data_IF_899943326550
#
_entry.id   IF_899943326550
#
_cell.length_a   1.000
_cell.length_b   1.000
_cell.length_c   1.000
_cell.angle_alpha   90.00
_cell.angle_beta   90.00
_cell.angle_gamma   90.00
#
_symmetry.space_group_name_H-M   'P 1'
#
loop_
_entity.id
_entity.type
_entity.pdbx_description
1 polymer ?
#
# COMPACT_ATOMS: atom_id res chain seq x y z
N UNK A 1 -16.74 -30.79 15.38
CA UNK A 1 -17.19 -29.16 15.87
C UNK A 1 -16.30 -28.22 15.54
N UNK A 2 -16.54 -26.91 14.95
CA UNK A 2 -15.47 -26.13 14.07
C UNK A 2 -15.21 -25.67 15.64
N UNK A 3 -13.34 -25.05 15.69
CA UNK A 3 -13.20 -23.87 16.36
C UNK A 3 -13.24 -23.15 15.62
N UNK A 4 -13.97 -21.98 16.01
CA UNK A 4 -14.59 -20.70 15.99
C UNK A 4 -13.15 -19.77 16.39
N UNK A 5 -12.51 -19.27 15.56
CA UNK A 5 -11.57 -18.79 15.20
C UNK A 5 -11.74 -16.89 16.13
N UNK A 6 -12.06 -17.12 17.21
CA UNK A 6 -12.84 -15.33 17.50
C UNK A 6 -11.17 -14.62 17.64
N UNK A 7 -11.73 -14.00 16.62
CA UNK A 7 -10.46 -12.73 15.90
C UNK A 7 -10.98 -11.74 17.03
N UNK A 8 -9.50 -11.68 18.00
CA UNK A 8 -9.86 -10.64 18.88
C UNK A 8 -10.01 -8.97 18.26
N UNK A 9 -11.08 -8.33 19.08
CA UNK A 9 -11.35 -7.00 18.42
C UNK A 9 -10.16 -5.91 17.63
N UNK A 10 -9.32 -6.29 18.71
CA UNK A 10 -7.78 -5.02 18.35
C UNK A 10 -7.30 -5.63 16.69
N UNK A 11 -7.13 -7.05 16.38
CA UNK A 11 -6.69 -7.59 15.40
C UNK A 11 -7.82 -7.47 14.59
N UNK A 12 -9.21 -7.01 14.55
CA UNK A 12 -10.05 -7.04 13.42
C UNK A 12 -9.73 -5.80 13.08
N UNK A 13 -9.57 -4.59 13.81
CA UNK A 13 -9.49 -3.05 13.53
C UNK A 13 -8.26 -3.33 12.78
N UNK A 14 -6.93 -3.78 13.28
CA UNK A 14 -5.77 -3.50 12.13
C UNK A 14 -6.17 -4.41 10.75
N UNK A 15 -6.75 -5.37 10.89
CA UNK A 15 -7.16 -5.90 8.88
C UNK A 15 -7.95 -4.67 8.51
N UNK A 16 -9.11 -4.66 9.52
CA UNK A 16 -9.66 -3.62 8.59
C UNK A 16 -9.13 -2.22 8.03
N UNK A 17 -8.11 -1.58 8.83
CA UNK A 17 -7.33 -0.23 8.43
C UNK A 17 -6.46 -0.90 7.25
N UNK A 18 -5.74 -2.05 7.45
CA UNK A 18 -4.92 -2.85 6.50
C UNK A 18 -5.59 -2.61 5.14
N UNK A 19 -6.82 -3.14 4.88
CA UNK A 19 -7.61 -3.15 3.69
C UNK A 19 -8.30 -2.06 3.23
N UNK A 20 -8.44 -1.29 4.37
CA UNK A 20 -9.06 0.20 3.49
C UNK A 20 -7.65 1.08 2.89
N UNK A 21 -6.19 0.52 3.70
CA UNK A 21 -4.93 1.17 3.00
C UNK A 21 -4.95 1.01 1.85
N UNK A 22 -4.70 -0.55 1.85
CA UNK A 22 -4.82 -1.25 0.45
C UNK A 22 -5.73 -0.95 -0.59
N UNK A 23 -7.25 -0.65 -0.51
CA UNK A 23 -7.94 -0.62 -0.92
C UNK A 23 -7.63 1.07 -1.71
N UNK A 24 -7.28 1.66 -0.92
CA UNK A 24 -6.81 3.83 -1.48
C UNK A 24 -5.35 2.85 -2.58
N UNK A 25 -4.51 2.09 -2.39
CA UNK A 25 -3.47 2.13 -2.82
C UNK A 25 -3.30 1.70 -4.41
N UNK A 26 -4.58 0.34 -3.85
CA UNK A 26 -4.84 -0.20 -5.35
C UNK A 26 -5.95 -0.06 -6.16
N UNK A 27 -6.94 1.22 -5.78
CA UNK A 27 -7.55 1.76 -6.61
C UNK A 27 -6.73 2.95 -7.57
N UNK A 28 -5.52 3.64 -7.24
CA UNK A 28 -4.21 4.17 -7.67
C UNK A 28 -3.47 3.51 -8.80
N UNK A 29 -3.35 2.42 -8.05
CA UNK A 29 -2.42 1.17 -8.95
C UNK A 29 -3.19 0.67 -10.15
N UNK A 30 -4.22 0.79 -9.90
CA UNK A 30 -5.14 0.22 -10.92
C UNK A 30 -5.50 1.14 -12.00
N UNK A 31 -5.52 2.32 -11.51
CA UNK A 31 -5.39 3.61 -12.78
C UNK A 31 -4.17 4.19 -13.26
N UNK A 32 -3.25 3.67 -12.68
CA UNK A 32 -1.89 4.08 -13.48
C UNK A 32 -1.99 2.89 -14.45
N UNK A 33 -2.08 1.65 -13.91
CA UNK A 33 -2.45 0.48 -15.21
C UNK A 33 -3.28 0.66 -16.08
N UNK A 34 -4.66 1.24 -16.11
CA UNK A 34 -4.92 1.43 -16.94
C UNK A 34 -4.67 2.07 -18.08
N UNK A 35 -3.75 3.70 -17.77
CA UNK A 35 -3.22 4.85 -18.46
C UNK A 35 -2.02 4.01 -18.94
N UNK A 36 -1.44 2.60 -18.55
CA UNK A 36 -0.08 2.26 -18.82
C UNK A 36 -0.57 1.38 -20.27
N UNK A 37 -1.80 0.99 -20.26
CA UNK A 37 -2.32 -0.03 -21.22
C UNK A 37 -2.82 0.39 -22.40
N UNK A 38 -3.46 1.77 -22.14
CA UNK A 38 -3.96 2.55 -22.98
C UNK A 38 -2.46 3.45 -23.86
N UNK A 39 -1.69 3.77 -23.61
CA UNK A 39 -0.28 4.42 -24.21
C UNK A 39 -0.06 2.96 -24.93
N UNK A 40 0.50 1.81 -24.39
CA UNK A 40 0.70 0.46 -25.04
C UNK A 40 -0.01 0.26 -26.29
N UNK A 41 -1.21 0.62 -25.84
CA UNK A 41 -2.45 0.05 -27.33
C UNK A 41 -1.65 0.96 -28.49
N UNK A 42 -1.49 2.22 -28.14
CA UNK A 42 -1.64 3.01 -28.70
C UNK A 42 0.45 2.78 -29.90
N UNK A 43 1.29 2.54 -28.92
CA UNK A 43 2.71 2.92 -29.47
C UNK A 43 3.29 1.32 -30.20
N UNK A 44 2.61 0.45 -29.98
CA UNK A 44 3.10 -1.52 -30.50
C UNK A 44 2.63 -2.60 -30.38
N UNK A 45 1.35 -2.49 -31.02
CA UNK A 45 0.63 -3.54 -30.93
C UNK A 45 1.07 -4.73 -31.23
N UNK A 46 2.32 -5.12 -31.44
CA UNK A 46 2.81 -6.71 -32.36
C UNK A 46 3.37 -6.97 -31.01
N UNK A 47 4.31 -6.32 -30.04
CA UNK A 47 4.05 -6.92 -28.90
C UNK A 47 3.87 -6.50 -28.06
N UNK A 48 2.63 -6.72 -27.96
CA UNK A 48 1.78 -6.29 -26.81
C UNK A 48 1.41 -6.75 -25.61
N UNK A 49 1.28 -7.63 -25.61
CA UNK A 49 0.77 -8.66 -24.31
C UNK A 49 1.62 -9.08 -23.55
N UNK A 50 2.87 -9.20 -24.26
CA UNK A 50 4.31 -9.55 -22.94
C UNK A 50 5.02 -8.12 -22.09
N UNK A 51 5.16 -7.22 -22.88
CA UNK A 51 5.36 -5.90 -22.51
C UNK A 51 4.11 -5.08 -21.28
N UNK A 52 3.45 -5.77 -21.40
CA UNK A 52 2.20 -4.83 -20.84
C UNK A 52 2.24 -5.72 -19.66
N UNK A 53 2.08 -7.30 -19.64
CA UNK A 53 1.77 -7.99 -18.30
C UNK A 53 2.79 -7.70 -17.66
N UNK A 54 4.50 -7.53 -17.89
CA UNK A 54 5.33 -7.44 -17.31
C UNK A 54 5.59 -6.09 -16.50
N UNK A 55 5.15 -4.98 -17.04
CA UNK A 55 4.36 -3.66 -17.08
C UNK A 55 3.73 -3.42 -15.73
N UNK A 56 2.40 -3.95 -15.78
CA UNK A 56 1.15 -4.62 -15.37
C UNK A 56 1.73 -5.33 -13.56
N UNK A 57 2.63 -6.61 -13.99
CA UNK A 57 2.57 -7.03 -12.59
C UNK A 57 3.92 -6.25 -12.17
N UNK A 58 4.68 -5.30 -12.69
CA UNK A 58 6.23 -4.71 -11.66
C UNK A 58 4.68 -3.56 -11.03
N UNK A 59 3.73 -3.23 -11.11
CA UNK A 59 3.01 -1.64 -11.14
C UNK A 59 2.17 -2.27 -9.86
N UNK A 60 1.67 -3.62 -9.94
CA UNK A 60 1.03 -4.09 -8.50
C UNK A 60 1.91 -4.76 -7.56
N UNK A 61 3.03 -5.15 -8.02
CA UNK A 61 4.29 -5.80 -7.29
C UNK A 61 4.65 -4.09 -6.40
N UNK A 62 4.84 -3.22 -6.68
CA UNK A 62 5.30 -2.03 -6.53
C UNK A 62 3.88 -1.65 -5.31
N UNK A 63 2.74 -1.57 -5.96
CA UNK A 63 1.82 -1.03 -4.65
C UNK A 63 1.53 -2.56 -3.63
N UNK A 64 1.82 -3.48 -3.94
CA UNK A 64 1.43 -4.81 -2.90
C UNK A 64 2.79 -4.49 -1.76
N UNK A 65 4.26 -4.29 -1.81
CA UNK A 65 5.64 -4.01 -1.73
C UNK A 65 5.27 -2.57 -1.13
N UNK A 66 4.88 -1.42 -1.41
CA UNK A 66 4.85 0.01 -0.62
C UNK A 66 3.51 -0.52 0.26
N UNK A 67 2.82 -1.12 0.21
CA UNK A 67 1.51 -1.57 1.27
C UNK A 67 2.19 -2.42 2.88
N UNK A 68 2.94 -2.83 2.48
CA UNK A 68 3.68 -3.96 3.61
C UNK A 68 4.60 -2.56 3.86
N UNK A 69 5.81 -1.93 3.35
CA UNK A 69 6.39 -0.73 3.78
C UNK A 69 5.68 -0.39 4.93
N UNK A 70 4.53 0.61 4.23
CA UNK A 70 3.58 1.20 5.31
C UNK A 70 3.08 0.87 6.37
N UNK A 71 2.55 -0.63 6.72
CA UNK A 71 2.47 -1.61 7.70
C UNK A 71 3.36 -2.03 8.20
N UNK A 72 4.57 -1.84 8.06
CA UNK A 72 6.30 -2.28 8.71
C UNK A 72 6.33 -0.88 9.64
N UNK A 73 6.34 0.31 8.66
CA UNK A 73 6.78 1.60 9.85
C UNK A 73 5.53 1.70 10.58
N UNK A 74 4.21 1.48 10.55
CA UNK A 74 3.17 1.85 11.47
C UNK A 74 3.34 0.76 12.31
N UNK A 75 3.83 -0.15 12.18
CA UNK A 75 4.19 -1.60 13.52
C UNK A 75 5.14 -0.96 14.49
N UNK A 76 6.53 -0.53 13.41
CA UNK A 76 7.87 -0.27 14.13
C UNK A 76 7.88 0.93 15.07
N UNK A 77 7.03 1.94 14.37
CA UNK A 77 7.36 3.35 14.55
C UNK A 77 6.14 3.57 16.08
N UNK A 78 4.81 2.98 16.28
CA UNK A 78 3.63 3.09 17.02
C UNK A 78 5.02 2.46 18.36
N UNK A 79 5.44 1.02 18.27
CA UNK A 79 6.24 0.29 18.97
C UNK A 79 7.29 1.21 19.55
N UNK A 80 7.99 1.84 18.81
CA UNK A 80 9.28 2.70 19.11
C UNK A 80 8.74 3.74 20.32
N UNK A 81 7.70 4.43 19.82
CA UNK A 81 7.04 5.97 20.57
C UNK A 81 6.25 5.27 21.74
N UNK A 82 5.72 4.09 21.97
CA UNK A 82 5.25 3.64 23.33
C UNK A 82 6.47 2.91 24.33
N UNK A 83 7.31 2.79 23.82
CA UNK A 83 8.49 1.85 24.60
C UNK A 83 9.45 3.09 24.57
N UNK A 84 9.61 4.07 24.79
CA UNK A 84 10.58 5.35 24.82
C UNK A 84 9.35 6.15 26.43
N UNK A 85 8.30 5.56 26.66
CA UNK A 85 7.63 6.12 27.52
C UNK A 85 7.35 4.95 28.99
N UNK A 86 8.90 5.06 30.02
CA UNK A 86 8.95 3.83 30.97
C UNK A 86 7.65 3.49 31.74
N UNK A 87 8.12 2.23 31.76
CA UNK A 87 7.18 1.32 32.85
C UNK A 87 5.38 1.29 32.96
N UNK A 88 4.95 1.24 31.74
CA UNK A 88 3.81 0.74 31.16
C UNK A 88 3.53 -0.45 29.98
N UNK A 89 4.34 -1.15 30.24
CA UNK A 89 4.13 -2.51 29.34
C UNK A 89 2.85 -3.46 29.87
N UNK A 90 2.61 -3.48 31.37
CA UNK A 90 1.69 -4.11 31.37
C UNK A 90 0.49 -3.51 32.05
N UNK A 91 0.22 -2.25 31.77
CA UNK A 91 -1.10 -1.43 31.72
C UNK A 91 -1.47 -1.68 30.26
N UNK A 92 -0.43 -1.17 28.94
CA UNK A 92 -1.20 -1.00 27.80
C UNK A 92 -1.64 -2.24 27.27
N UNK A 93 -1.47 -3.89 27.91
CA UNK A 93 -2.38 -4.68 27.58
C UNK A 93 -4.15 -4.32 28.07
N UNK A 94 -4.37 -3.50 29.02
CA UNK A 94 -6.08 -2.89 29.04
C UNK A 94 -6.41 -1.97 27.91
N UNK A 95 -5.96 -1.59 27.19
CA UNK A 95 -5.48 -0.66 26.37
C UNK A 95 -5.69 -1.19 24.77
N UNK A 96 -5.30 -1.91 24.18
CA UNK A 96 -4.75 -3.13 23.03
C UNK A 96 -6.20 -2.27 21.50
N UNK A 97 -7.13 -2.10 22.16
CA UNK A 97 -8.05 -1.51 21.27
C UNK A 97 -7.56 -0.10 21.15
N UNK A 98 -7.31 1.08 21.88
CA UNK A 98 -6.84 2.34 21.43
C UNK A 98 -5.28 1.79 20.80
N UNK A 99 -4.59 0.99 21.16
CA UNK A 99 -3.68 0.96 20.48
C UNK A 99 -3.44 0.58 18.89
N UNK A 100 -4.11 -0.72 18.91
CA UNK A 100 -4.65 -1.02 17.23
C UNK A 100 -5.52 0.12 16.23
N UNK A 101 -6.15 1.34 17.06
CA UNK A 101 -6.99 2.22 16.21
C UNK A 101 -6.00 3.42 16.34
N UNK A 102 -5.01 3.58 17.42
CA UNK A 102 -3.96 4.61 16.83
C UNK A 102 -3.31 4.52 15.66
N UNK A 103 -2.88 2.55 15.77
CA UNK A 103 -2.11 2.15 14.82
C UNK A 103 -2.88 2.30 13.05
N UNK A 104 -3.76 2.12 13.46
CA UNK A 104 -4.97 1.93 11.86
C UNK A 104 -4.87 3.13 11.32
N UNK A 105 -4.83 4.62 12.59
CA UNK A 105 -4.96 5.91 12.29
C UNK A 105 -3.84 6.60 11.52
N UNK A 106 -2.66 5.84 12.21
CA UNK A 106 -1.61 6.01 11.94
C UNK A 106 -1.19 5.78 10.38
N UNK A 107 -1.55 4.63 10.29
CA UNK A 107 -1.42 3.77 8.57
C UNK A 107 -2.19 4.30 7.24
N UNK A 108 -3.92 4.45 8.27
CA UNK A 108 -4.85 5.31 6.96
C UNK A 108 -3.84 7.13 6.42
N UNK A 109 -3.68 7.52 7.74
CA UNK A 109 -3.12 9.07 6.86
C UNK A 109 -2.09 8.98 6.66
N UNK A 110 -0.66 8.32 6.94
CA UNK A 110 0.74 8.61 6.56
C UNK A 110 0.75 7.92 4.81
N UNK A 111 -0.44 6.84 5.24
CA UNK A 111 -0.52 6.11 3.42
C UNK A 111 -1.36 6.96 2.64
N UNK A 112 -2.38 7.70 2.88
CA UNK A 112 -2.75 8.85 2.07
C UNK A 112 -1.49 10.23 1.76
N UNK A 113 -1.05 10.69 2.48
CA UNK A 113 -0.23 11.83 2.53
C UNK A 113 1.08 11.17 1.98
N UNK A 114 1.62 9.96 1.69
CA UNK A 114 2.47 9.38 0.71
C UNK A 114 1.90 9.08 -0.95
N UNK A 115 0.73 8.88 -1.00
CA UNK A 115 0.19 8.94 -2.36
C UNK A 115 0.78 9.32 -3.63
N UNK A 116 0.93 10.91 -3.63
CA UNK A 116 1.83 11.18 -4.52
C UNK A 116 3.16 10.72 -4.82
N UNK A 117 3.87 9.95 -3.72
CA UNK A 117 5.46 9.16 -3.64
C UNK A 117 5.03 8.31 -4.57
N UNK A 118 3.87 7.25 -4.04
CA UNK A 118 3.56 6.42 -4.93
C UNK A 118 3.24 6.17 -6.21
N UNK A 119 2.56 7.19 -6.52
CA UNK A 119 1.94 7.86 -8.16
C UNK A 119 3.41 8.44 -8.47
N UNK A 120 4.42 8.49 -7.59
CA UNK A 120 5.48 8.50 -8.37
C UNK A 120 6.45 7.46 -8.73
N UNK A 121 6.59 6.84 -7.70
CA UNK A 121 6.95 5.07 -8.78
C UNK A 121 6.08 4.95 -9.55
N UNK A 122 5.04 5.11 -9.56
CA UNK A 122 4.80 4.36 -10.69
C UNK A 122 4.67 5.01 -12.00
N UNK A 123 4.58 6.32 -12.13
CA UNK A 123 5.14 6.61 -13.32
C UNK A 123 6.32 6.44 -13.75
N UNK A 124 7.75 5.71 -13.18
CA UNK A 124 8.55 5.44 -13.43
C UNK A 124 8.52 3.79 -14.34
N UNK A 125 7.54 3.01 -13.87
CA UNK A 125 6.92 1.83 -14.75
C UNK A 125 6.26 2.58 -16.09
N UNK A 126 5.50 3.46 -16.36
CA UNK A 126 5.17 3.74 -18.00
C UNK A 126 6.23 4.15 -18.46
N UNK A 127 5.51 3.62 -19.62
CA UNK A 127 6.79 3.78 -21.28
C UNK A 127 6.58 5.15 -21.23
N UNK A 128 7.80 5.82 -21.44
CA UNK A 128 8.12 6.97 -21.82
C UNK A 128 8.16 7.41 -23.15
N UNK A 129 7.53 8.27 -23.53
CA UNK A 129 7.25 9.21 -24.98
C UNK A 129 8.73 9.69 -25.07
N UNK A 130 9.42 9.17 -25.80
CA UNK A 130 11.28 9.29 -26.37
C UNK A 130 10.05 9.43 -27.78
N UNK A 131 9.75 10.71 -28.57
CA UNK A 131 9.76 11.26 -29.12
C UNK A 131 11.13 11.82 -29.76
N UNK A 132 11.58 10.51 -30.30
CA UNK A 132 13.13 10.89 -31.06
C UNK A 132 12.24 11.15 -32.29
N UNK A 133 11.68 11.99 -32.83
CA UNK A 133 11.69 12.15 -34.53
C UNK A 133 10.82 13.87 -34.06
N UNK A 134 11.02 14.49 -33.11
CA UNK A 134 11.15 16.18 -33.42
C UNK A 134 12.61 16.79 -32.86
N UNK A 135 13.39 16.61 -33.56
CA UNK A 135 15.03 17.18 -33.52
C UNK A 135 15.42 17.26 -34.90
#
# INVERSE_FOLDING_TARGET
>A
MGAEEVVELPLAIWIACIAGTGSVIMYRVLGAVSEAIDIWMKLKPGEFLKSIATSCCLMIGIGMGWLLLLAGMATGLVSLVLVTGTKKVRKAEADQLAYAVIKGMLLLVVGVILLPVIDGLLQMCMPSFNLTYFH
#
